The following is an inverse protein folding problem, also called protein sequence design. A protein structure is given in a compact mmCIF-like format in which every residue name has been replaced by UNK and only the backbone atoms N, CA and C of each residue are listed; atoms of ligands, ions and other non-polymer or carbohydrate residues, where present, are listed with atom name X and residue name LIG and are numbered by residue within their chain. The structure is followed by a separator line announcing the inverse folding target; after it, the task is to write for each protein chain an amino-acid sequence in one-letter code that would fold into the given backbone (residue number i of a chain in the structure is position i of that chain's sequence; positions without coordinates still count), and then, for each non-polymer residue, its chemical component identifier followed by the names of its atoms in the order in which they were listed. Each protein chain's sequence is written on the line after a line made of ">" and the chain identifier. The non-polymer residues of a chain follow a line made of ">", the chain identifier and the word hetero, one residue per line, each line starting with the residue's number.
data_IF_074038733043
#
_entry.id   IF_074038733043
#
_cell.length_a   1.000
_cell.length_b   1.000
_cell.length_c   1.000
_cell.angle_alpha   90.00
_cell.angle_beta   90.00
_cell.angle_gamma   90.00
#
_symmetry.space_group_name_H-M   'P 1'
#
loop_
_entity.id
_entity.type
_entity.pdbx_description
1 polymer ?
#
# COMPACT_ATOMS: atom_id res chain seq x y z
N UNK A 1 -0.39 1.38 -17.43
CA UNK A 1 -0.70 2.18 -16.07
C UNK A 1 -1.04 1.26 -15.14
N UNK A 2 -0.83 2.06 -13.81
CA UNK A 2 -1.18 0.79 -12.78
C UNK A 2 -2.13 0.83 -12.27
N UNK A 3 -2.86 0.31 -11.74
CA UNK A 3 -3.90 -0.26 -10.99
C UNK A 3 -4.54 0.96 -9.80
N UNK A 4 -5.45 2.17 -9.97
CA UNK A 4 -5.85 2.99 -9.07
C UNK A 4 -6.26 2.35 -7.16
N UNK A 5 -6.49 1.60 -7.67
CA UNK A 5 -6.97 0.42 -6.53
C UNK A 5 -5.67 -0.46 -5.87
N UNK A 6 -4.82 -0.67 -6.59
CA UNK A 6 -3.66 -0.93 -5.53
C UNK A 6 -2.65 0.18 -4.84
N UNK A 7 -2.57 1.29 -5.55
CA UNK A 7 -2.49 2.63 -4.75
C UNK A 7 -3.17 2.33 -3.50
N UNK A 8 -4.80 2.64 -3.64
CA UNK A 8 -5.44 3.27 -2.33
C UNK A 8 -5.08 1.88 -1.41
N UNK A 9 -5.14 0.86 -1.92
CA UNK A 9 -4.93 -0.24 -0.87
C UNK A 9 -3.73 -0.15 0.07
N UNK A 10 -2.41 0.25 -1.27
CA UNK A 10 -1.11 0.66 -0.16
C UNK A 10 -1.33 1.45 0.48
N UNK A 11 -2.43 2.79 0.53
CA UNK A 11 -2.03 3.56 1.54
C UNK A 11 -2.96 3.47 2.55
N UNK A 12 -3.67 2.68 2.55
CA UNK A 12 -4.64 1.89 3.45
C UNK A 12 -3.72 0.97 4.44
N UNK A 13 -3.05 0.27 3.78
CA UNK A 13 -1.34 -0.77 4.52
C UNK A 13 -1.05 -0.02 5.46
N UNK A 14 -0.51 1.30 4.91
CA UNK A 14 0.12 1.92 5.35
C UNK A 14 -0.21 2.81 6.44
N UNK A 15 -1.66 3.20 6.44
CA UNK A 15 -2.17 3.79 7.75
C UNK A 15 -2.67 3.15 8.48
N UNK A 16 -2.41 1.56 8.53
CA UNK A 16 -3.07 1.08 9.33
C UNK A 16 -2.13 0.23 10.45
N UNK A 17 -0.95 0.31 9.27
CA UNK A 17 0.44 -0.22 9.90
C UNK A 17 0.48 -1.65 9.65
N UNK A 18 -0.25 -2.40 8.99
CA UNK A 18 -0.08 -3.43 8.81
C UNK A 18 -1.24 -4.18 7.98
N UNK A 19 -1.03 -5.37 7.22
CA UNK A 19 -1.93 -6.02 6.34
C UNK A 19 -3.53 -6.61 6.92
N UNK A 20 -3.17 -6.73 8.18
CA UNK A 20 -4.09 -7.80 8.84
C UNK A 20 -5.16 -6.42 9.39
N UNK A 21 -4.90 -5.40 9.70
CA UNK A 21 -5.88 -4.44 10.17
C UNK A 21 -6.21 -3.26 8.92
N UNK A 22 -5.74 -3.68 7.90
CA UNK A 22 -6.36 -2.66 6.49
C UNK A 22 -7.63 -3.75 5.68
N UNK A 23 -6.47 -5.09 5.92
CA UNK A 23 -7.64 -6.13 5.57
C UNK A 23 -9.27 -6.29 6.22
N UNK A 24 -8.99 -6.30 7.53
CA UNK A 24 -10.21 -5.45 8.44
C UNK A 24 -11.02 -4.25 7.97
N UNK A 25 -10.01 -2.98 7.77
CA UNK A 25 -10.95 -1.84 7.24
C UNK A 25 -11.88 -2.13 5.76
N UNK A 26 -10.65 -2.91 4.99
CA UNK A 26 -11.18 -2.84 3.48
C UNK A 26 -12.33 -3.84 3.24
N UNK A 27 -12.83 -4.73 4.40
CA UNK A 27 -12.92 -6.32 4.11
C UNK A 27 -12.57 -7.29 3.16
N UNK A 28 -11.05 -7.15 3.06
CA UNK A 28 -10.66 -8.12 2.40
C UNK A 28 -9.69 -9.34 3.20
N UNK A 29 -9.42 -10.17 2.69
CA UNK A 29 -8.22 -10.95 3.37
C UNK A 29 -7.00 -10.43 3.01
N UNK A 30 -6.02 -10.23 4.59
CA UNK A 30 -4.76 -9.59 4.34
C UNK A 30 -3.65 -10.78 3.30
N UNK A 31 -4.20 -11.75 2.97
CA UNK A 31 -3.27 -12.28 1.38
C UNK A 31 -3.62 -12.04 0.76
N UNK A 32 -4.76 -11.33 0.57
CA UNK A 32 -5.04 -10.57 -1.20
C UNK A 32 -4.42 -9.07 -0.97
N UNK A 33 -4.33 -8.63 -0.16
CA UNK A 33 -4.07 -7.14 0.33
C UNK A 33 -2.07 -7.64 -0.14
N UNK A 34 -1.45 -8.16 0.75
CA UNK A 34 -0.39 -8.79 0.17
C UNK A 34 0.47 -9.12 -0.68
N UNK A 35 -0.56 -9.78 -1.17
CA UNK A 35 -0.64 -10.03 -3.16
C UNK A 35 -0.48 -9.14 -3.52
N UNK A 36 -1.62 -8.35 -3.50
CA UNK A 36 -1.52 -7.33 -4.57
C UNK A 36 -0.52 -6.19 -4.68
N UNK A 37 0.03 -5.63 -3.00
CA UNK A 37 1.02 -5.14 -3.00
C UNK A 37 2.45 -5.69 -3.67
N UNK A 38 2.82 -6.77 -3.15
CA UNK A 38 3.80 -7.75 -4.04
C UNK A 38 4.16 -7.52 -5.37
N UNK A 39 2.77 -7.84 -5.70
CA UNK A 39 2.98 -7.47 -7.65
C UNK A 39 2.95 -5.99 -7.79
N UNK A 40 2.46 -4.84 -7.00
CA UNK A 40 3.03 -3.65 -7.25
C UNK A 40 3.97 -3.59 -7.36
N UNK A 41 5.01 -3.98 -6.17
CA UNK A 41 6.60 -4.12 -5.86
C UNK A 41 7.23 -3.85 -7.20
N UNK A 42 6.61 -5.48 -7.39
CA UNK A 42 7.20 -5.73 -9.01
C UNK A 42 7.08 -5.07 -9.90
N UNK A 43 6.00 -4.32 -10.30
CA UNK A 43 5.65 -3.66 -11.44
C UNK A 43 6.40 -2.36 -11.46
N UNK A 44 6.75 -2.07 -10.23
CA UNK A 44 7.33 -0.58 -10.02
C UNK A 44 8.73 -1.13 -9.88
N UNK A 45 9.18 -2.53 -9.64
CA UNK A 45 10.83 -2.48 -9.97
C UNK A 45 11.50 -2.40 -7.99
N UNK A 46 10.60 -1.89 -7.25
CA UNK A 46 11.48 -1.28 -5.91
C UNK A 46 10.49 -1.94 -4.86
N UNK A 47 11.03 -2.00 -3.73
CA UNK A 47 10.48 -2.63 -2.26
C UNK A 47 9.61 -1.63 -1.47
N UNK A 48 8.37 -1.46 -1.46
CA UNK A 48 7.95 -0.59 -0.63
C UNK A 48 7.65 -0.73 0.53
N UNK A 49 7.76 -2.27 0.75
CA UNK A 49 7.20 -2.73 2.09
C UNK A 49 8.74 -3.16 2.78
N UNK A 50 9.61 -3.33 4.18
CA UNK A 50 10.16 -4.13 4.49
C UNK A 50 9.79 -5.36 4.94
N UNK A 51 10.15 -6.71 4.13
CA UNK A 51 9.63 -8.09 4.18
C UNK A 51 10.94 -9.10 5.40
N UNK A 52 11.68 -8.50 6.17
CA UNK A 52 12.93 -9.13 6.88
C UNK A 52 12.66 -8.35 8.30
N UNK A 53 12.05 -7.65 8.40
CA UNK A 53 11.59 -7.30 10.16
C UNK A 53 10.62 -7.64 10.58
N UNK A 54 10.18 -8.27 11.95
CA UNK A 54 8.99 -8.49 12.45
C UNK A 54 8.39 -7.35 12.03
N UNK A 55 8.60 -6.39 12.55
CA UNK A 55 7.75 -4.84 12.68
C UNK A 55 6.99 -4.40 11.06
N UNK A 56 6.15 -3.86 10.79
CA UNK A 56 5.66 -3.73 10.09
C UNK A 56 6.73 -2.06 9.84
N UNK A 57 7.09 -2.25 8.25
CA UNK A 57 7.92 -0.71 8.33
C UNK A 57 7.75 -0.74 6.62
N UNK A 58 7.97 0.66 6.51
CA UNK A 58 7.63 0.88 4.82
C UNK A 58 9.03 1.60 4.70
N UNK A 59 9.44 1.04 3.25
CA UNK A 59 10.90 1.43 3.15
C UNK A 59 10.83 3.18 2.46
N UNK A 60 12.62 3.80 2.30
CA UNK A 60 12.31 5.22 2.09
C UNK A 60 11.54 5.10 0.61
N UNK A 61 11.76 4.52 -0.34
CA UNK A 61 11.21 4.75 -1.25
C UNK A 61 9.62 4.51 -0.98
N UNK A 62 9.24 3.39 -0.20
CA UNK A 62 7.64 3.32 -0.11
C UNK A 62 6.85 4.55 0.55
N UNK A 63 7.83 5.09 1.42
CA UNK A 63 7.17 6.41 2.35
C UNK A 63 7.11 7.69 0.94
N UNK A 64 8.02 7.49 0.09
CA UNK A 64 7.96 8.55 -1.08
C UNK A 64 6.78 8.39 -1.89
N UNK A 65 6.21 7.25 -2.01
CA UNK A 65 5.24 6.66 -3.34
C UNK A 65 4.36 6.87 -2.31
N UNK A 66 4.12 6.68 -1.20
CA UNK A 66 3.32 6.77 0.13
C UNK A 66 2.33 8.36 -0.58
N UNK A 67 3.31 9.29 -0.02
CA UNK A 67 2.87 10.04 -0.11
C UNK A 67 2.77 10.52 -1.65
N UNK A 68 2.96 10.49 -2.42
CA UNK A 68 1.86 10.96 -3.88
C UNK A 68 0.79 10.06 -4.24
N UNK A 69 0.78 8.90 -3.43
CA UNK A 69 -0.63 7.82 -3.51
C UNK A 69 -1.64 9.10 -2.86
N UNK A 70 -1.32 8.78 -1.65
CA UNK A 70 -2.11 10.10 -0.76
C UNK A 70 -2.37 11.02 -1.33
N UNK A 71 -2.00 11.69 -1.69
CA UNK A 71 -2.47 13.25 -2.27
C UNK A 71 -3.23 13.18 -3.55
N UNK A 72 -2.91 11.93 -4.31
CA UNK A 72 -3.68 11.68 -5.59
C UNK A 72 -5.29 11.50 -4.71
N UNK A 73 -5.64 10.41 -4.03
CA UNK A 73 -6.52 10.05 -3.65
C UNK A 73 -7.63 11.35 -2.64
N UNK A 74 -6.48 11.80 -1.96
CA UNK A 74 -7.39 13.18 -1.43
C UNK A 74 -7.75 13.77 -2.87
N UNK A 75 -7.22 14.48 -4.11
CA UNK A 75 -7.93 15.24 -4.97
C UNK A 75 -8.90 14.43 -5.82
N UNK A 76 -9.05 13.25 -5.80
CA UNK A 76 -9.89 11.90 -6.05
C UNK A 76 -11.72 12.29 -5.46
N UNK A 77 -10.85 12.13 -3.87
CA UNK A 77 -12.80 12.46 -2.86
C UNK A 77 -12.88 14.11 -3.13
N UNK A 78 -11.89 15.05 -3.76
CA UNK A 78 -12.45 16.63 -3.72
C UNK A 78 -13.08 16.62 -5.11
N UNK A 79 -13.33 15.76 -5.97
CA UNK A 79 -13.72 16.35 -7.08
C UNK A 79 -15.30 15.61 -6.86
#
# INVERSE_FOLDING_TARGET
>A
MLDLNDLAWFVQVVDHEGFAAAGRALDQPKSKLSRRIAQLEERLGVRLIQRTTRQFTVTEVGQTFYQHCKAMLVEAEAA
#
